data_IF_017910067207
#
_entry.id   IF_017910067207
#
_cell.length_a   1.000
_cell.length_b   1.000
_cell.length_c   1.000
_cell.angle_alpha   90.00
_cell.angle_beta   90.00
_cell.angle_gamma   90.00
#
_symmetry.space_group_name_H-M   'P 1'
#
loop_
_entity.id
_entity.type
_entity.pdbx_description
1 polymer ?
#
# COMPACT_ATOMS: atom_id res chain seq x y z
N UNK A 1 -5.03 31.62 -27.06
CA UNK A 1 -3.44 30.83 -27.20
C UNK A 1 -3.02 30.96 -25.77
N UNK A 2 -3.46 29.52 -25.18
CA UNK A 2 -3.16 29.21 -24.10
C UNK A 2 -1.89 28.47 -23.56
N UNK A 3 -0.83 28.74 -23.39
CA UNK A 3 0.54 28.17 -23.29
C UNK A 3 -0.05 26.98 -22.42
N UNK A 4 0.66 25.88 -23.43
CA UNK A 4 0.65 24.69 -22.76
C UNK A 4 2.73 24.27 -22.58
N UNK A 5 3.06 24.53 -21.03
CA UNK A 5 4.49 23.95 -21.02
C UNK A 5 4.46 23.55 -19.52
N UNK A 6 4.05 22.47 -18.94
CA UNK A 6 4.59 22.21 -17.60
C UNK A 6 5.14 20.26 -18.53
N UNK A 7 5.81 20.47 -18.78
CA UNK A 7 7.01 19.00 -18.98
C UNK A 7 7.02 18.59 -17.45
N UNK A 8 6.57 17.71 -17.02
CA UNK A 8 7.18 16.69 -16.46
C UNK A 8 8.97 16.46 -16.23
N UNK A 9 8.76 16.64 -14.84
CA UNK A 9 9.80 16.09 -14.20
C UNK A 9 10.03 14.96 -13.73
N UNK A 10 10.66 14.15 -14.41
CA UNK A 10 10.62 13.18 -14.16
C UNK A 10 10.73 12.77 -12.45
N UNK A 11 10.06 11.73 -11.77
CA UNK A 11 10.36 11.61 -9.99
C UNK A 11 11.67 11.44 -10.23
N UNK A 12 12.62 11.46 -9.45
CA UNK A 12 14.30 11.33 -8.26
C UNK A 12 13.38 9.98 -8.22
N UNK A 13 14.04 9.06 -8.62
CA UNK A 13 14.32 7.51 -7.83
C UNK A 13 14.52 8.04 -6.51
N UNK A 14 13.81 6.94 -5.58
CA UNK A 14 13.94 6.76 -4.21
C UNK A 14 15.18 6.17 -4.21
N UNK A 15 16.08 6.29 -2.92
CA UNK A 15 17.24 6.01 -2.95
C UNK A 15 17.68 4.41 -2.71
N UNK A 16 16.07 3.19 -2.84
CA UNK A 16 16.09 2.14 -3.24
C UNK A 16 17.32 1.41 -3.73
N UNK A 17 17.43 2.15 -5.23
CA UNK A 17 18.59 1.45 -6.27
C UNK A 17 19.98 1.85 -6.14
N UNK A 18 20.54 2.78 -5.36
CA UNK A 18 21.64 2.58 -5.00
C UNK A 18 22.30 1.57 -3.94
N UNK A 19 21.75 1.55 -3.01
CA UNK A 19 22.26 0.45 -1.92
C UNK A 19 21.97 -0.92 -2.39
N UNK A 20 21.44 -1.43 -3.19
CA UNK A 20 21.42 -2.68 -3.68
C UNK A 20 22.49 -3.70 -4.52
N UNK A 21 23.00 -2.41 -4.71
CA UNK A 21 24.15 -2.31 -5.84
C UNK A 21 25.74 -3.20 -4.66
N UNK A 22 25.93 -3.28 -3.42
CA UNK A 22 26.66 -3.56 -2.80
C UNK A 22 26.38 -4.80 -1.72
N UNK A 23 26.93 -6.20 -1.78
CA UNK A 23 26.11 -7.03 -1.13
C UNK A 23 25.36 -6.83 0.25
N UNK A 24 24.22 -7.53 0.78
CA UNK A 24 23.25 -7.50 1.94
C UNK A 24 24.14 -6.63 3.08
N UNK A 25 24.09 -4.95 3.25
CA UNK A 25 23.70 -4.64 4.05
C UNK A 25 22.92 -4.61 4.71
N UNK A 26 22.17 -5.14 6.24
CA UNK A 26 21.30 -4.94 6.57
C UNK A 26 20.99 -3.62 7.23
N UNK A 27 19.63 -2.86 6.64
CA UNK A 27 19.52 -1.38 6.74
C UNK A 27 19.27 -0.95 7.88
N UNK A 28 20.39 -0.30 8.48
CA UNK A 28 19.87 0.50 10.11
C UNK A 28 18.68 0.75 10.25
N UNK A 29 17.95 0.72 11.21
CA UNK A 29 16.78 1.38 11.76
C UNK A 29 16.68 2.48 11.59
N UNK A 30 17.78 3.86 11.70
CA UNK A 30 17.60 4.83 10.99
C UNK A 30 17.36 5.11 10.06
N UNK A 31 17.90 4.59 9.09
CA UNK A 31 17.34 4.67 7.55
C UNK A 31 16.14 3.94 7.21
N UNK A 32 16.04 2.98 8.16
CA UNK A 32 14.09 2.91 7.83
C UNK A 32 13.44 4.08 8.34
N UNK A 33 13.96 4.50 9.46
CA UNK A 33 12.72 5.80 9.77
C UNK A 33 12.55 6.86 8.62
N UNK A 34 13.90 6.72 8.16
CA UNK A 34 13.99 7.75 7.08
C UNK A 34 13.25 7.64 5.85
N UNK A 35 13.22 6.37 5.48
CA UNK A 35 12.64 5.85 4.38
C UNK A 35 10.93 5.93 4.89
N UNK A 36 10.26 5.60 5.64
CA UNK A 36 9.33 5.34 6.17
C UNK A 36 8.61 6.96 6.06
N UNK A 37 9.65 7.77 6.99
CA UNK A 37 9.26 9.44 6.86
C UNK A 37 8.99 9.81 5.39
N UNK A 38 10.15 9.71 4.23
CA UNK A 38 9.75 9.87 2.90
C UNK A 38 8.82 9.53 2.17
N UNK A 39 8.46 7.50 2.52
CA UNK A 39 7.16 7.11 1.96
C UNK A 39 5.90 7.81 2.45
N UNK A 40 5.81 8.44 3.59
CA UNK A 40 4.80 8.74 4.53
C UNK A 40 4.21 9.74 3.08
N UNK A 41 5.25 11.20 3.44
CA UNK A 41 5.37 12.39 2.36
C UNK A 41 5.15 12.13 0.94
N UNK A 42 5.59 11.29 0.58
CA UNK A 42 5.73 10.61 -1.16
C UNK A 42 3.83 10.23 -1.34
N UNK A 43 3.37 10.05 -0.19
CA UNK A 43 1.77 9.54 -0.31
C UNK A 43 0.82 10.39 -0.18
N UNK A 44 1.16 11.64 0.40
CA UNK A 44 0.80 13.17 0.49
C UNK A 44 0.91 13.18 -0.78
N UNK A 45 2.12 13.75 -0.87
CA UNK A 45 2.34 14.28 -2.56
C UNK A 45 1.83 13.78 -3.83
N UNK A 46 1.93 12.67 -4.00
CA UNK A 46 1.26 11.77 -5.03
C UNK A 46 -0.62 12.04 -4.92
N UNK A 47 -1.13 13.10 -4.01
CA UNK A 47 -2.45 12.62 -3.55
C UNK A 47 -2.95 11.15 -3.17
N UNK A 48 -2.56 10.72 -2.86
CA UNK A 48 -3.01 9.10 -2.21
C UNK A 48 -3.74 9.26 -0.85
N UNK A 49 -3.30 10.17 -0.08
CA UNK A 49 -3.52 10.64 0.93
C UNK A 49 -4.13 12.04 1.33
N UNK A 50 -5.32 12.26 2.03
CA UNK A 50 -5.81 14.03 2.75
C UNK A 50 -5.43 14.03 3.98
N UNK A 51 -5.25 14.79 4.32
CA UNK A 51 -4.75 15.10 6.07
C UNK A 51 -3.63 14.24 6.97
N UNK A 52 -4.16 13.46 7.62
CA UNK A 52 -3.79 12.30 8.92
C UNK A 52 -3.99 11.13 9.19
N UNK A 53 -5.20 10.86 7.74
CA UNK A 53 -5.89 9.53 7.57
C UNK A 53 -4.93 8.05 7.81
N UNK A 54 -3.85 8.60 6.64
CA UNK A 54 -2.95 7.18 6.24
C UNK A 54 -1.75 6.85 6.89
N UNK A 55 -1.30 5.59 7.09
CA UNK A 55 -0.37 5.49 7.98
C UNK A 55 0.24 4.16 7.21
N UNK A 56 1.71 4.34 7.23
CA UNK A 56 2.47 3.32 7.34
C UNK A 56 3.76 2.57 8.11
N UNK A 57 3.85 1.11 7.68
CA UNK A 57 5.32 0.32 8.49
C UNK A 57 5.53 -0.60 7.68
N UNK A 58 7.12 -0.99 7.97
CA UNK A 58 8.24 -1.71 7.38
C UNK A 58 8.66 -2.49 8.86
N UNK A 59 9.30 -3.37 8.25
CA UNK A 59 9.85 -4.69 8.92
C UNK A 59 11.15 -4.27 9.64
N UNK A 60 11.56 -4.36 10.93
CA UNK A 60 12.59 -4.36 10.98
C UNK A 60 13.22 -5.13 12.39
N UNK A 61 14.43 -6.21 11.51
CA UNK A 61 14.38 -7.49 11.99
C UNK A 61 13.08 -8.06 12.17
N UNK A 62 13.23 -8.49 13.48
CA UNK A 62 11.15 -9.17 14.13
C UNK A 62 10.47 -7.89 14.63
N UNK A 63 11.18 -6.75 14.73
CA UNK A 63 10.11 -5.68 14.95
C UNK A 63 9.37 -5.05 13.92
N UNK A 64 8.75 -3.85 14.42
CA UNK A 64 8.18 -3.17 13.49
C UNK A 64 8.21 -1.63 13.64
N UNK A 65 8.17 -0.75 12.85
CA UNK A 65 8.52 0.25 12.37
C UNK A 65 7.28 0.90 12.14
N UNK A 66 6.41 1.81 12.42
CA UNK A 66 5.23 2.26 12.16
C UNK A 66 5.15 4.20 12.22
N UNK A 67 4.44 4.48 11.38
CA UNK A 67 3.90 6.07 11.80
C UNK A 67 3.01 6.21 13.05
N UNK A 68 3.54 7.58 13.54
CA UNK A 68 2.70 7.85 14.80
C UNK A 68 1.10 7.86 14.89
N UNK A 69 0.38 7.95 15.60
CA UNK A 69 -1.21 8.54 15.95
C UNK A 69 -0.48 10.07 15.55
N UNK A 70 -1.85 10.47 14.63
CA UNK A 70 -2.82 11.30 14.94
C UNK A 70 -1.36 12.92 14.74
N UNK A 71 -0.36 12.69 13.85
CA UNK A 71 0.75 13.92 13.80
C UNK A 71 0.47 13.92 12.13
N UNK A 72 0.53 15.19 11.71
CA UNK A 72 0.47 15.32 10.05
C UNK A 72 1.97 15.03 9.85
N UNK A 73 1.79 14.55 8.99
CA UNK A 73 2.95 14.15 7.86
C UNK A 73 3.86 15.46 7.47
N UNK A 74 3.50 16.81 7.83
CA UNK A 74 4.49 18.05 7.60
C UNK A 74 5.03 17.93 8.66
N UNK A 75 4.53 17.98 9.52
CA UNK A 75 5.20 18.12 10.79
C UNK A 75 6.06 17.06 11.19
N UNK A 76 5.84 15.56 10.79
CA UNK A 76 6.46 14.26 11.03
C UNK A 76 7.83 14.26 11.18
N UNK A 77 8.78 13.76 11.82
CA UNK A 77 10.02 13.50 11.58
C UNK A 77 10.69 12.47 11.61
N UNK A 78 11.83 11.76 11.38
CA UNK A 78 11.97 10.45 11.54
C UNK A 78 12.17 9.98 12.78
N UNK A 79 12.40 10.85 14.38
CA UNK A 79 12.17 10.69 15.87
C UNK A 79 10.62 9.67 15.93
N UNK A 80 9.88 10.56 15.76
CA UNK A 80 8.09 10.43 15.51
C UNK A 80 8.06 9.20 15.32
N UNK A 81 8.61 7.75 14.58
CA UNK A 81 8.39 6.61 14.32
C UNK A 81 8.17 5.61 15.37
N UNK A 82 7.33 4.52 15.45
CA UNK A 82 7.09 3.96 16.67
C UNK A 82 7.61 2.77 16.40
N UNK A 83 8.62 2.29 17.48
CA UNK A 83 8.97 0.98 17.05
C UNK A 83 8.08 0.19 18.04
N UNK A 84 7.98 -1.15 17.20
CA UNK A 84 6.74 -1.86 18.23
C UNK A 84 7.35 -3.70 17.89
N UNK A 85 7.19 -4.27 19.38
CA UNK A 85 7.73 -6.10 18.97
C UNK A 85 6.66 -6.74 18.05
N UNK A 86 7.25 -7.84 17.99
CA UNK A 86 6.24 -8.91 17.06
C UNK A 86 4.85 -9.09 18.21
N UNK A 87 4.78 -8.62 19.07
CA UNK A 87 3.43 -9.44 19.96
C UNK A 87 2.39 -7.40 20.11
N UNK A 88 3.27 -6.53 19.79
CA UNK A 88 2.45 -5.21 19.32
C UNK A 88 3.09 -3.95 20.90
N UNK A 89 3.76 -4.52 21.27
CA UNK A 89 4.42 -3.73 22.71
C UNK A 89 5.56 -2.54 21.97
N UNK A 90 4.53 -1.36 22.35
CA UNK A 90 5.57 -0.21 22.39
C UNK A 90 6.81 -0.66 22.51
N UNK A 91 8.61 -0.66 22.12
CA UNK A 91 9.77 -0.57 22.20
C UNK A 91 10.37 0.73 22.04
N UNK A 92 10.10 1.67 21.71
CA UNK A 92 10.60 3.20 21.46
C UNK A 92 9.31 4.22 20.79
N UNK A 93 8.95 5.07 21.17
CA UNK A 93 8.87 6.10 20.61
C UNK A 93 7.07 6.59 21.39
N UNK A 94 6.66 7.40 20.82
CA UNK A 94 5.21 7.69 21.57
C UNK A 94 4.16 6.64 20.80
N UNK A 95 3.02 7.17 20.75
CA UNK A 95 1.71 6.51 20.46
C UNK A 95 1.60 5.84 19.08
N UNK A 96 1.54 4.84 18.53
CA UNK A 96 1.61 4.37 17.22
C UNK A 96 0.60 4.47 16.65
N UNK A 97 0.26 4.47 14.86
CA UNK A 97 -1.13 4.78 14.51
C UNK A 97 -1.93 3.96 15.31
N UNK A 98 -3.53 4.41 15.24
CA UNK A 98 -4.62 3.47 15.63
C UNK A 98 -4.83 2.13 15.18
N UNK A 99 -3.91 2.05 14.02
CA UNK A 99 -4.29 0.68 13.22
C UNK A 99 -3.46 -0.12 12.97
N UNK A 100 -2.09 -0.51 14.25
CA UNK A 100 -1.33 -0.90 13.78
C UNK A 100 -1.35 -2.08 13.94
N UNK A 101 -2.58 -2.83 14.63
CA UNK A 101 -2.80 -4.47 14.36
C UNK A 101 -2.88 -4.76 13.00
N UNK A 102 -3.56 -4.55 12.02
CA UNK A 102 -3.30 -4.72 10.90
C UNK A 102 -2.16 -4.92 10.44
N UNK A 103 -1.11 -3.88 10.30
CA UNK A 103 0.52 -4.07 10.50
C UNK A 103 1.13 -5.25 10.63
N UNK A 104 1.19 -5.59 12.23
CA UNK A 104 1.72 -6.79 12.87
C UNK A 104 0.82 -7.98 12.17
N UNK A 105 -0.57 -7.61 12.06
CA UNK A 105 -1.24 -9.07 11.79
C UNK A 105 -0.38 -9.72 10.50
N UNK A 106 -0.54 -8.28 9.16
CA UNK A 106 0.05 -8.86 8.13
C UNK A 106 1.18 -8.99 7.94
N UNK A 107 2.40 -8.32 8.73
CA UNK A 107 3.71 -8.81 8.35
C UNK A 107 4.00 -10.10 9.23
N UNK A 108 3.38 -10.60 10.31
CA UNK A 108 3.39 -11.89 10.96
C UNK A 108 2.63 -12.65 10.19
N UNK A 109 1.79 -12.61 9.66
CA UNK A 109 1.03 -13.99 8.29
C UNK A 109 1.85 -14.30 7.16
N UNK A 110 2.57 -13.08 6.89
CA UNK A 110 2.87 -12.95 5.33
C UNK A 110 4.76 -12.45 5.26
N UNK A 111 5.52 -13.25 5.91
CA UNK A 111 7.16 -13.20 6.10
C UNK A 111 7.84 -12.64 4.56
N UNK A 112 7.02 -12.92 3.68
CA UNK A 112 7.54 -12.09 2.18
C UNK A 112 7.45 -10.42 2.13
N UNK A 113 6.53 -10.03 3.24
CA UNK A 113 6.27 -9.03 2.45
C UNK A 113 7.11 -8.12 3.93
N UNK A 114 7.69 -7.35 3.55
CA UNK A 114 8.78 -6.09 4.05
C UNK A 114 7.92 -4.67 4.38
N UNK A 115 6.78 -3.99 3.80
CA UNK A 115 6.17 -2.87 4.22
C UNK A 115 4.24 -2.96 3.77
N UNK A 116 3.83 -2.16 4.57
CA UNK A 116 2.27 -2.45 4.52
C UNK A 116 1.98 -1.13 4.76
N UNK A 117 1.19 -0.41 3.39
CA UNK A 117 0.95 1.15 3.51
C UNK A 117 -1.12 1.19 3.17
N UNK A 118 -1.12 1.66 4.32
CA UNK A 118 -2.74 1.99 4.55
C UNK A 118 -3.22 3.73 3.94
N UNK A 119 -4.06 4.29 3.25
CA UNK A 119 -4.10 5.35 2.73
C UNK A 119 -5.84 5.08 2.38
N UNK A 120 -6.39 6.44 2.48
CA UNK A 120 -7.80 6.67 1.93
C UNK A 120 -7.71 7.70 1.01
N UNK A 121 -7.03 7.31 -0.44
CA UNK A 121 -7.21 7.42 -1.43
C UNK A 121 -8.70 7.62 -2.60
N UNK A 122 -8.96 8.82 -3.62
CA UNK A 122 -9.86 9.18 -3.73
C UNK A 122 -10.43 7.80 -4.58
N UNK A 123 -10.24 7.39 -5.23
CA UNK A 123 -11.30 6.27 -6.21
C UNK A 123 -11.42 5.28 -5.25
N UNK A 124 -9.76 4.34 -4.68
CA UNK A 124 -10.31 3.20 -3.86
C UNK A 124 -11.20 3.63 -2.63
N UNK A 125 -11.52 4.54 -2.27
CA UNK A 125 -12.15 4.83 -1.01
C UNK A 125 -13.83 4.87 -1.29
N UNK A 126 -13.28 5.63 -3.13
CA UNK A 126 -14.93 5.31 -3.21
C UNK A 126 -15.60 4.28 -3.65
N UNK A 127 -14.69 3.16 -4.68
CA UNK A 127 -15.14 2.11 -4.32
C UNK A 127 -15.29 1.26 -3.28
N UNK A 128 -14.59 1.58 -2.30
CA UNK A 128 -14.65 0.72 -0.61
C UNK A 128 -16.10 1.36 -0.29
N UNK A 129 -16.70 2.60 -0.41
CA UNK A 129 -17.97 2.63 -0.10
C UNK A 129 -19.18 2.36 -0.54
N UNK A 130 -18.66 1.77 -1.52
CA UNK A 130 -19.73 0.93 -2.64
C UNK A 130 -19.98 -0.85 -2.10
N UNK A 131 -18.76 -0.82 -1.29
CA UNK A 131 -19.10 -2.55 -0.60
C UNK A 131 -18.85 -3.45 -1.54
N UNK A 132 -17.87 -2.85 -2.96
CA UNK A 132 -17.31 -3.63 -4.40
C UNK A 132 -16.06 -4.40 -4.52
N UNK A 133 -16.18 -5.53 -4.57
CA UNK A 133 -14.72 -5.85 -5.34
C UNK A 133 -14.21 -5.26 -6.36
N UNK A 134 -13.48 -4.95 -6.79
CA UNK A 134 -12.22 -4.63 -8.26
C UNK A 134 -11.88 -5.64 -8.80
N UNK A 135 -13.21 -6.01 -10.06
CA UNK A 135 -12.49 -7.13 -10.98
C UNK A 135 -11.68 -6.73 -11.86
N UNK A 136 -11.37 -7.90 -12.45
CA UNK A 136 -10.03 -7.23 -13.71
C UNK A 136 -11.02 -6.89 -14.99
N UNK A 137 -10.72 -5.28 -14.63
CA UNK A 137 -11.59 -4.88 -15.67
C UNK A 137 -10.54 -3.67 -16.76
N UNK A 138 -8.71 -4.50 -16.23
CA UNK A 138 -7.84 -3.98 -16.50
C UNK A 138 -6.25 -5.20 -16.19
N UNK A 139 -5.94 -5.82 -17.04
CA UNK A 139 -5.37 -6.65 -16.90
C UNK A 139 -3.87 -6.21 -15.81
N UNK A 140 -3.56 -5.17 -15.75
CA UNK A 140 -3.16 -5.02 -14.39
C UNK A 140 -3.27 -4.93 -13.21
N UNK A 141 -3.76 -5.44 -13.16
CA UNK A 141 -5.09 -5.96 -11.70
C UNK A 141 -3.94 -7.00 -11.11
N UNK A 142 -2.93 -7.73 -12.14
CA UNK A 142 -1.93 -8.77 -11.62
C UNK A 142 -1.31 -8.22 -10.72
N UNK A 143 -0.86 -6.81 -10.74
CA UNK A 143 -0.07 -6.66 -10.13
C UNK A 143 -0.45 -6.55 -8.14
N UNK A 144 -1.78 -6.13 -8.10
CA UNK A 144 -2.27 -6.45 -7.05
C UNK A 144 -2.19 -8.20 -5.98
N UNK A 145 -1.29 -9.01 -6.91
CA UNK A 145 -1.00 -10.38 -6.84
C UNK A 145 -2.57 -11.39 -7.19
N UNK A 146 -3.40 -10.62 -7.54
CA UNK A 146 -4.60 -11.57 -8.79
C UNK A 146 -5.37 -11.45 -9.34
N UNK A 147 -6.79 -11.51 -9.89
CA UNK A 147 -7.39 -11.21 -10.67
C UNK A 147 -8.77 -10.17 -10.11
N UNK A 148 -8.16 -9.82 -8.68
CA UNK A 148 -9.08 -9.12 -8.52
C UNK A 148 -8.89 -8.38 -6.83
N UNK A 149 -9.45 -6.92 -6.58
CA UNK A 149 -9.13 -6.44 -5.52
C UNK A 149 -9.97 -6.95 -4.32
N UNK A 150 -10.36 -7.11 -2.87
CA UNK A 150 -11.00 -7.48 -2.49
C UNK A 150 -11.89 -6.61 -1.68
N UNK A 151 -12.92 -6.16 -1.07
CA UNK A 151 -13.14 -5.23 -0.06
C UNK A 151 -13.97 -6.04 0.59
N UNK A 152 -13.43 -5.44 2.18
CA UNK A 152 -13.86 -6.07 3.50
C UNK A 152 -15.46 -5.24 3.24
N UNK A 153 -15.99 -6.46 4.29
CA UNK A 153 -17.33 -5.68 5.23
C UNK A 153 -16.67 -4.18 6.23
N UNK A 154 -17.33 -3.67 6.37
CA UNK A 154 -16.90 -2.46 7.84
C UNK A 154 -16.59 -3.03 8.61
N UNK A 155 -16.19 -2.45 9.47
CA UNK A 155 -15.50 -2.75 11.07
C UNK A 155 -15.02 -1.52 11.46
N UNK A 156 -15.08 -1.33 12.82
CA UNK A 156 -14.43 0.21 13.48
C UNK A 156 -13.11 -0.14 13.19
N UNK A 157 -12.22 0.92 12.88
CA UNK A 157 -10.88 1.26 12.92
C UNK A 157 -10.41 1.09 14.00
N UNK A 158 -8.96 0.24 13.97
CA UNK A 158 -7.99 -0.06 14.76
C UNK A 158 -8.52 -1.03 15.98
N UNK A 159 -9.47 -1.48 15.55
CA UNK A 159 -10.07 -3.01 16.43
C UNK A 159 -9.35 -4.47 15.83
N UNK A 160 -9.28 -5.16 16.57
CA UNK A 160 -9.08 -6.66 15.91
C UNK A 160 -9.77 -6.94 14.54
N UNK A 161 -10.63 -6.92 14.81
CA UNK A 161 -11.69 -7.48 13.89
C UNK A 161 -11.26 -6.94 12.26
N UNK A 162 -11.09 -5.71 12.13
CA UNK A 162 -10.87 -4.96 11.13
C UNK A 162 -9.65 -5.47 10.00
N UNK A 163 -8.68 -5.99 11.19
CA UNK A 163 -7.06 -6.96 11.05
C UNK A 163 -7.51 -8.41 10.42
N UNK A 164 -8.53 -9.16 11.23
CA UNK A 164 -8.59 -10.36 10.82
C UNK A 164 -9.62 -10.48 9.45
N UNK A 165 -10.54 -8.87 8.91
CA UNK A 165 -11.11 -9.55 7.87
C UNK A 165 -9.88 -8.48 6.73
N UNK A 166 -9.14 -8.04 7.42
CA UNK A 166 -7.95 -7.83 5.94
C UNK A 166 -7.37 -8.26 5.81
N UNK A 167 -6.99 -9.17 6.90
CA UNK A 167 -5.99 -10.64 6.53
C UNK A 167 -6.78 -11.64 5.68
N UNK A 168 -8.15 -11.65 5.65
CA UNK A 168 -9.03 -12.70 4.78
C UNK A 168 -8.66 -12.01 3.27
N UNK A 169 -9.13 -11.08 3.27
CA UNK A 169 -8.82 -10.02 2.00
C UNK A 169 -8.08 -10.01 1.19
N UNK A 170 -6.41 -10.58 1.77
CA UNK A 170 -5.28 -10.36 1.64
C UNK A 170 -4.93 -11.64 1.11
N UNK A 171 -5.56 -12.63 1.02
CA UNK A 171 -5.24 -13.71 0.93
C UNK A 171 -4.77 -13.78 -0.58
N UNK A 172 -3.65 -14.25 -0.57
CA UNK A 172 -2.87 -14.40 -2.27
C UNK A 172 -3.18 -12.74 -2.87
N UNK A 173 -3.25 -12.18 -2.49
CA UNK A 173 -3.34 -10.55 -2.66
C UNK A 173 -2.24 -9.71 -2.24
N UNK A 174 -1.82 -8.54 -2.88
CA UNK A 174 -0.66 -7.64 -2.16
C UNK A 174 -1.63 -6.38 -1.88
N UNK A 175 -3.25 -6.28 -2.46
CA UNK A 175 -4.01 -5.06 -1.84
C UNK A 175 -5.19 -5.38 -1.48
N UNK A 176 -6.38 -4.86 -0.57
CA UNK A 176 -7.64 -4.64 -0.45
C UNK A 176 -8.39 -3.12 -0.43
N UNK A 177 -9.11 -3.58 -0.29
CA UNK A 177 -10.30 -1.95 0.39
C UNK A 177 -10.75 -2.72 1.58
N UNK A 178 -10.98 -1.30 2.46
CA UNK A 178 -11.97 -1.81 3.98
C UNK A 178 -12.89 -0.84 3.01
N UNK A 179 -14.08 -1.61 3.57
CA UNK A 179 -15.57 -1.24 3.53
C UNK A 179 -16.12 0.25 4.48
N UNK A 180 -16.38 1.19 3.49
CA UNK A 180 -16.47 2.07 4.18
C UNK A 180 -15.17 2.76 4.94
N UNK A 181 -13.80 3.21 4.38
CA UNK A 181 -12.75 3.22 5.25
C UNK A 181 -11.75 3.50 4.18
N UNK A 182 -10.90 2.91 2.97
CA UNK A 182 -9.67 3.13 2.50
C UNK A 182 -9.16 2.01 1.69
N UNK A 183 -7.74 1.87 1.88
CA UNK A 183 -7.13 0.45 1.32
C UNK A 183 -5.95 0.22 1.43
N UNK A 184 -5.29 -0.94 1.88
CA UNK A 184 -4.35 -1.60 2.49
C UNK A 184 -3.43 -2.05 0.96
N UNK A 185 -2.41 -1.65 0.55
CA UNK A 185 -1.07 -2.00 0.14
C UNK A 185 0.03 -2.77 0.87
N UNK A 186 0.53 -3.80 -0.02
CA UNK A 186 1.69 -4.67 0.91
C UNK A 186 2.81 -4.56 -0.62
N UNK A 187 3.95 -4.56 -0.21
CA UNK A 187 5.55 -4.84 -0.54
C UNK A 187 6.34 -5.07 0.34
N UNK A 188 7.65 -6.27 -1.30
CA UNK A 188 8.38 -6.10 0.30
C UNK A 188 9.26 -5.38 0.53
N UNK A 189 9.28 -4.00 -0.15
CA UNK A 189 9.52 -2.97 0.52
C UNK A 189 8.77 -1.43 0.26
N UNK A 190 9.09 -0.44 0.75
CA UNK A 190 8.28 0.18 0.93
C UNK A 190 8.33 0.76 -0.35
N UNK A 191 9.50 0.87 -1.12
CA UNK A 191 8.78 0.86 -2.97
C UNK A 191 7.85 0.31 -3.53
N UNK A 192 8.16 -1.03 -3.02
CA UNK A 192 6.72 -1.98 -3.95
C UNK A 192 5.80 -1.84 -3.83
N UNK A 193 5.42 -1.71 -1.65
CA UNK A 193 4.05 -1.09 -1.52
C UNK A 193 3.62 0.20 -2.39
N UNK A 194 4.16 1.25 -2.26
CA UNK A 194 3.46 2.52 -3.21
C UNK A 194 3.31 2.06 -4.33
N UNK A 195 4.50 1.50 -4.85
CA UNK A 195 3.75 1.13 -6.53
C UNK A 195 2.46 -0.10 -6.91
N UNK A 196 2.41 -0.53 -5.89
CA UNK A 196 0.74 -1.21 -5.67
C UNK A 196 0.16 -0.42 -5.13
N UNK A 197 0.09 0.37 -4.39
CA UNK A 197 -0.93 1.34 -4.17
C UNK A 197 -1.35 2.58 -5.41
N UNK A 198 -0.19 2.86 -5.83
CA UNK A 198 -0.25 3.59 -7.23
C UNK A 198 -1.57 2.55 -8.45
N UNK A 199 -0.85 1.65 -8.58
CA UNK A 199 -1.99 1.09 -9.32
C UNK A 199 -3.26 0.36 -9.05
N UNK A 200 -3.87 0.45 -7.72
CA UNK A 200 -4.91 0.02 -6.96
C UNK A 200 -5.60 0.90 -7.27
N UNK A 201 -5.37 2.31 -7.10
CA UNK A 201 -5.97 3.75 -7.15
C UNK A 201 -5.96 3.77 -8.19
N UNK A 202 -5.28 4.07 -9.30
CA UNK A 202 -5.45 4.07 -11.12
C UNK A 202 -6.62 2.74 -11.51
N UNK A 203 -6.42 1.73 -11.02
CA UNK A 203 -7.38 0.47 -11.37
C UNK A 203 -9.31 0.96 -10.98
N UNK A 204 -9.03 1.27 -9.78
CA UNK A 204 -10.13 1.85 -9.28
C UNK A 204 -10.93 3.14 -9.61
N UNK A 205 -9.82 3.82 -10.43
CA UNK A 205 -10.54 4.84 -11.17
C UNK A 205 -10.87 4.62 -12.42
N UNK A 206 -10.40 3.96 -12.96
CA UNK A 206 -10.85 3.25 -13.91
C UNK A 206 -12.06 2.28 -14.11
N UNK A 207 -12.04 1.77 -12.96
CA UNK A 207 -13.55 1.02 -12.72
C UNK A 207 -14.55 2.05 -12.66
N UNK A 208 -14.49 2.92 -11.53
CA UNK A 208 -15.52 3.91 -11.33
C UNK A 208 -16.00 4.48 -12.65
N UNK A 209 -14.99 4.78 -13.42
CA UNK A 209 -14.98 5.78 -14.51
C UNK A 209 -15.90 5.01 -15.81
N UNK A 210 -15.72 3.64 -15.83
CA UNK A 210 -16.10 2.63 -16.88
C UNK A 210 -17.84 2.52 -16.09
N UNK A 211 -18.13 2.37 -14.85
CA UNK A 211 -19.44 2.20 -14.63
C UNK A 211 -20.35 3.53 -14.68
N UNK A 212 -19.84 4.51 -14.76
CA UNK A 212 -20.26 6.01 -14.59
C UNK A 212 -20.36 5.94 -16.88
N UNK A 213 -19.85 5.73 -17.69
CA UNK A 213 -19.85 5.20 -19.35
C UNK A 213 -20.83 4.33 -19.21
N UNK A 214 -20.88 3.10 -18.65
CA UNK A 214 -21.58 1.80 -18.81
C UNK A 214 -21.00 0.78 -18.58
N UNK A 215 -21.07 -0.52 -18.89
CA UNK A 215 -20.64 -1.86 -18.45
C UNK A 215 -19.80 -1.99 -18.61
N UNK A 216 -18.73 -2.50 -18.05
CA UNK A 216 -17.06 -2.88 -17.71
C UNK A 216 -17.14 -4.22 -18.84
N UNK A 217 -16.29 -4.49 -19.80
CA UNK A 217 -15.98 -5.74 -19.77
C UNK A 217 -14.93 -6.12 -19.49
N UNK A 218 -14.79 -7.45 -18.51
CA UNK A 218 -14.17 -8.04 -17.49
C UNK A 218 -13.37 -8.86 -18.34
N UNK A 219 -12.10 -8.96 -18.29
CA UNK A 219 -11.02 -10.31 -18.16
C UNK A 219 -11.54 -11.33 -17.87
N UNK A 220 -11.56 -12.22 -18.57
CA UNK A 220 -11.68 -13.89 -18.17
C UNK A 220 -10.53 -14.33 -17.48
N UNK A 221 -10.81 -15.32 -16.22
CA UNK A 221 -9.57 -16.28 -16.29
C UNK A 221 -8.59 -16.20 -16.29
N UNK A 222 -8.91 -17.21 -18.32
CA UNK A 222 -8.42 -17.25 -18.75
C UNK A 222 -7.14 -16.08 -19.53
N UNK A 223 -7.42 -15.25 -19.75
CA UNK A 223 -6.84 -14.06 -20.51
C UNK A 223 -6.23 -13.18 -18.88
N UNK A 224 -6.60 -13.72 -17.84
CA UNK A 224 -5.87 -13.73 -16.79
C UNK A 224 -4.28 -14.40 -16.12
N UNK A 225 -5.00 -15.67 -16.80
CA UNK A 225 -3.52 -16.51 -16.50
C UNK A 225 -2.65 -16.37 -17.88
N UNK A 226 -2.75 -15.88 -19.09
CA UNK A 226 -2.18 -15.59 -20.10
C UNK A 226 -0.97 -14.11 -19.31
N UNK A 227 -1.41 -13.11 -19.04
CA UNK A 227 -1.20 -12.31 -18.01
C UNK A 227 0.15 -12.90 -17.61
N UNK A 228 -0.86 -13.51 -16.38
CA UNK A 228 0.14 -14.10 -15.47
C UNK A 228 1.46 -14.50 -16.15
N UNK A 229 1.28 -15.67 -16.78
CA UNK A 229 2.74 -16.38 -17.32
C UNK A 229 3.70 -15.24 -18.46
N UNK A 230 3.09 -14.33 -18.80
CA UNK A 230 3.97 -13.04 -18.99
C UNK A 230 4.17 -12.33 -18.38
N UNK A 231 4.09 -11.97 -17.04
CA UNK A 231 4.76 -11.71 -15.95
C UNK A 231 6.04 -12.29 -15.30
N UNK A 232 5.93 -13.31 -15.23
CA UNK A 232 6.59 -14.63 -14.42
C UNK A 232 7.84 -14.43 -15.80
N UNK A 233 7.56 -14.31 -16.84
CA UNK A 233 8.61 -13.97 -18.23
C UNK A 233 9.48 -12.97 -18.23
N UNK A 234 9.15 -11.64 -18.00
CA UNK A 234 10.14 -10.79 -17.56
C UNK A 234 10.28 -10.51 -16.17
N UNK A 235 9.92 -10.95 -15.21
CA UNK A 235 10.62 -11.37 -13.98
C UNK A 235 12.11 -11.72 -14.28
N UNK A 236 11.83 -13.04 -14.56
CA UNK A 236 13.00 -13.64 -15.00
C UNK A 236 14.08 -12.95 -16.14
N UNK A 237 14.17 -11.65 -17.08
CA UNK A 237 14.86 -11.04 -17.48
C UNK A 237 15.82 -9.93 -16.94
N UNK A 238 15.14 -9.60 -15.64
CA UNK A 238 15.38 -8.48 -15.24
C UNK A 238 16.40 -9.13 -13.30
#
# INVERSE_FOLDING_TARGET
MVSLSNHERIPQKLPFDKLRANGILEMTEQTLRQYLLQTSRRMVELGLNRGTAGNASVRCGEDILITPSALPVAEMAEQDMVLLDADGKILQGGKPSSEWRFHRDILKARPEIGAVLHMHSTFATTIACLGHDVPAVHYHIAIAGGDTIRCTPYSVFGEQNLSDLALEALHGRKACLLGNHGMIALGKDLADALSVALEVEYLCEIYWRTLQAGEPHILTQQQMHEVQEKFVGYKKRS
#
